data_IF_399989555866
#
_entry.id   IF_399989555866
#
_cell.length_a   1.000
_cell.length_b   1.000
_cell.length_c   1.000
_cell.angle_alpha   90.00
_cell.angle_beta   90.00
_cell.angle_gamma   90.00
#
_symmetry.space_group_name_H-M   'P 1'
#
loop_
_entity.id
_entity.type
_entity.pdbx_description
1 polymer ?
#
# COMPACT_ATOMS: atom_id res chain seq x y z
N UNK A 1 49.11 -37.69 2.12
CA UNK A 1 48.35 -37.54 2.91
C UNK A 1 48.15 -36.50 3.62
N UNK A 2 47.15 -35.77 4.09
CA UNK A 2 46.98 -34.85 4.86
C UNK A 2 46.96 -32.96 4.54
N UNK A 3 45.61 -32.72 4.19
CA UNK A 3 45.37 -32.02 3.44
C UNK A 3 45.56 -30.20 3.68
N UNK A 4 46.06 -28.95 3.37
CA UNK A 4 46.32 -27.89 2.95
C UNK A 4 44.71 -27.63 3.47
N UNK A 5 44.04 -26.39 4.44
CA UNK A 5 42.70 -26.31 4.61
C UNK A 5 43.09 -24.75 3.80
N UNK A 6 42.54 -24.38 2.90
CA UNK A 6 41.77 -23.48 2.18
C UNK A 6 40.96 -22.47 2.77
N UNK A 7 41.35 -21.51 3.14
CA UNK A 7 40.36 -20.29 4.17
C UNK A 7 40.01 -19.57 2.67
N UNK A 8 38.67 -19.90 2.03
CA UNK A 8 37.64 -19.79 1.26
C UNK A 8 36.91 -19.12 2.51
N UNK A 9 37.35 -17.46 2.46
CA UNK A 9 36.54 -16.43 3.12
C UNK A 9 35.63 -16.05 1.45
N UNK A 10 34.45 -16.89 1.96
CA UNK A 10 33.32 -16.75 1.03
C UNK A 10 33.21 -15.07 1.12
N UNK A 11 33.30 -14.11 0.46
CA UNK A 11 32.97 -12.57 0.54
C UNK A 11 31.48 -13.07 0.82
N UNK A 12 31.63 -12.37 1.90
CA UNK A 12 29.63 -12.25 2.07
C UNK A 12 29.47 -10.71 1.68
N UNK A 13 29.15 -11.33 0.19
CA UNK A 13 28.14 -10.06 -0.59
C UNK A 13 27.14 -9.58 0.27
N UNK A 14 27.55 -9.02 1.27
CA UNK A 14 26.63 -7.32 1.61
C UNK A 14 26.19 -6.84 0.19
N UNK A 15 24.47 -7.44 -0.18
CA UNK A 15 23.81 -6.68 -0.96
C UNK A 15 23.96 -5.30 -0.58
N UNK A 16 24.70 -4.59 -1.17
CA UNK A 16 24.57 -3.14 -1.53
C UNK A 16 23.46 -2.78 -1.68
N UNK A 17 22.67 -1.78 -0.72
CA UNK A 17 21.63 -1.10 -0.74
C UNK A 17 21.28 -0.73 -2.15
N UNK A 18 20.50 -1.51 -3.08
CA UNK A 18 20.44 -1.12 -4.17
C UNK A 18 19.88 0.51 -4.24
N UNK A 19 20.90 1.22 -4.85
CA UNK A 19 20.97 2.67 -4.65
C UNK A 19 19.68 3.81 -5.58
N UNK A 20 19.32 2.99 -6.54
CA UNK A 20 18.73 2.97 -7.42
C UNK A 20 17.05 3.44 -7.49
N UNK A 21 16.73 3.06 -6.60
CA UNK A 21 15.24 2.96 -5.99
C UNK A 21 15.03 4.85 -5.60
N UNK A 22 14.54 5.63 -6.17
CA UNK A 22 14.56 7.03 -5.31
C UNK A 22 13.92 7.47 -4.42
N UNK A 23 14.40 8.52 -3.75
CA UNK A 23 13.69 8.60 -2.80
C UNK A 23 12.23 8.15 -1.97
N UNK A 24 11.70 6.77 -1.86
CA UNK A 24 10.37 6.75 -1.12
C UNK A 24 9.98 8.29 -0.21
N UNK A 25 8.99 9.04 -0.65
CA UNK A 25 8.18 10.08 -0.36
C UNK A 25 7.23 9.29 0.27
N UNK A 26 6.99 9.62 1.57
CA UNK A 26 6.28 8.71 2.23
C UNK A 26 4.53 9.22 2.52
N UNK A 27 4.42 10.76 2.07
CA UNK A 27 3.53 11.86 2.07
C UNK A 27 3.08 11.47 0.77
N UNK A 28 3.58 11.95 -0.45
CA UNK A 28 2.83 11.47 -1.75
C UNK A 28 2.78 10.08 -1.98
N UNK A 29 3.21 8.96 -1.38
CA UNK A 29 2.70 7.55 -1.35
C UNK A 29 1.07 7.75 -0.37
N UNK A 30 1.36 8.44 0.39
CA UNK A 30 0.02 8.34 1.38
C UNK A 30 -1.08 8.77 0.02
N UNK A 31 -0.92 10.69 -0.28
CA UNK A 31 -1.95 10.88 -1.54
C UNK A 31 -2.31 10.41 -2.27
N UNK A 32 -1.40 9.27 -3.30
CA UNK A 32 -1.73 8.26 -3.70
C UNK A 32 -2.55 7.24 -3.63
N UNK A 33 -2.19 6.51 -2.11
CA UNK A 33 -2.73 5.95 -1.79
C UNK A 33 -4.64 6.34 -1.93
N UNK A 34 -4.42 7.47 -1.31
CA UNK A 34 -6.34 7.85 -1.10
C UNK A 34 -6.55 8.05 -2.50
N UNK A 35 -6.12 8.43 -3.57
CA UNK A 35 -6.67 8.68 -5.07
C UNK A 35 -7.29 7.81 -4.99
N UNK A 36 -6.21 6.11 -5.20
CA UNK A 36 -6.61 5.02 -5.38
C UNK A 36 -7.40 3.86 -4.81
N UNK A 37 -7.60 4.30 -3.48
CA UNK A 37 -8.90 3.92 -2.66
C UNK A 37 -10.50 4.30 -2.93
N UNK A 38 -10.03 6.05 -3.43
CA UNK A 38 -11.37 7.05 -3.87
C UNK A 38 -12.05 6.19 -5.21
N UNK A 39 -11.00 6.15 -6.38
CA UNK A 39 -11.39 5.56 -7.56
C UNK A 39 -12.14 3.86 -7.40
N UNK A 40 -11.56 3.23 -6.69
CA UNK A 40 -11.70 2.11 -6.51
C UNK A 40 -13.02 2.23 -5.54
N UNK A 41 -13.19 3.11 -4.78
CA UNK A 41 -14.84 2.76 -4.18
C UNK A 41 -15.85 3.11 -4.78
N UNK A 42 -15.46 4.26 -5.21
CA UNK A 42 -16.60 4.97 -6.20
C UNK A 42 -16.96 3.88 -7.14
N UNK A 43 -16.23 3.08 -8.25
CA UNK A 43 -16.52 1.81 -9.13
C UNK A 43 -17.16 0.85 -8.82
N UNK A 44 -16.84 0.21 -7.28
CA UNK A 44 -17.36 -0.87 -6.59
C UNK A 44 -18.67 -0.48 -5.99
N UNK A 45 -18.99 0.75 -5.67
CA UNK A 45 -20.06 1.13 -5.01
C UNK A 45 -21.28 1.07 -6.08
N UNK A 46 -20.46 2.19 -7.16
CA UNK A 46 -21.67 1.79 -8.58
C UNK A 46 -21.70 0.94 -8.88
N UNK A 47 -20.81 -0.28 -9.10
CA UNK A 47 -21.42 -1.61 -9.66
C UNK A 47 -22.36 -2.73 -8.38
N UNK A 48 -22.39 -2.28 -7.16
CA UNK A 48 -22.98 -2.86 -6.46
C UNK A 48 -24.15 -2.47 -6.54
N UNK A 49 -24.65 -0.82 -6.91
CA UNK A 49 -25.82 -0.51 -6.49
C UNK A 49 -26.62 -0.73 -8.37
N UNK A 50 -25.76 -0.91 -8.88
CA UNK A 50 -26.20 -0.90 -10.61
C UNK A 50 -26.65 -3.02 -9.87
N UNK A 51 -25.98 -3.53 -9.56
CA UNK A 51 -26.29 -5.09 -9.34
C UNK A 51 -27.08 -5.41 -8.44
N UNK A 52 -27.34 -4.89 -7.45
CA UNK A 52 -28.60 -4.44 -6.34
C UNK A 52 -30.21 -4.25 -7.30
N UNK A 53 -29.81 -2.71 -8.22
CA UNK A 53 -30.91 -1.88 -8.47
C UNK A 53 -31.28 -3.26 -9.69
N UNK A 54 -30.62 -4.22 -10.55
CA UNK A 54 -31.27 -5.20 -11.44
C UNK A 54 -32.08 -6.16 -10.45
N UNK A 55 -31.41 -6.18 -9.54
CA UNK A 55 -32.55 -7.76 -8.42
C UNK A 55 -33.83 -6.70 -8.36
N UNK A 56 -33.96 -5.72 -8.09
CA UNK A 56 -35.17 -5.01 -7.73
C UNK A 56 -35.31 -3.24 -7.36
N UNK A 57 -35.89 -2.38 -7.61
CA UNK A 57 -35.73 -1.06 -7.56
C UNK A 57 -35.08 -0.81 -5.99
N UNK A 58 -34.13 -0.41 -5.84
CA UNK A 58 -33.42 0.47 -4.68
C UNK A 58 -34.17 1.82 -4.44
N UNK A 59 -34.27 1.61 -3.25
CA UNK A 59 -34.49 3.48 -2.71
C UNK A 59 -33.82 4.34 -2.83
N UNK A 60 -33.40 5.19 -2.40
CA UNK A 60 -32.47 5.81 -2.13
C UNK A 60 -31.77 5.82 -0.50
N UNK A 61 -32.79 5.57 0.22
CA UNK A 61 -32.17 5.02 1.36
C UNK A 61 -31.27 3.76 1.17
N UNK A 62 -31.43 3.00 0.44
CA UNK A 62 -31.22 1.84 0.52
C UNK A 62 -29.78 2.37 -0.43
N UNK A 63 -29.58 2.59 -1.61
CA UNK A 63 -28.55 3.25 -2.12
C UNK A 63 -27.40 4.01 -1.12
N UNK A 64 -27.88 4.92 -0.27
CA UNK A 64 -26.90 5.58 0.73
C UNK A 64 -26.36 4.39 2.12
N UNK A 65 -27.16 3.40 2.56
CA UNK A 65 -26.90 2.41 2.72
C UNK A 65 -25.19 1.40 2.07
N UNK A 66 -25.46 1.31 0.87
CA UNK A 66 -24.17 1.13 0.29
C UNK A 66 -23.40 1.78 -0.15
N UNK A 67 -23.44 2.97 -0.11
CA UNK A 67 -22.35 4.18 -0.06
C UNK A 67 -21.95 4.28 1.33
N UNK A 68 -22.46 4.02 2.43
CA UNK A 68 -21.84 4.07 4.11
C UNK A 68 -21.18 2.85 3.96
N UNK A 69 -21.70 1.69 3.81
CA UNK A 69 -20.67 0.80 3.87
C UNK A 69 -19.59 0.75 2.83
N UNK A 70 -19.41 1.66 1.43
CA UNK A 70 -18.26 1.29 1.02
C UNK A 70 -17.27 2.38 1.69
N UNK A 71 -17.74 3.73 2.34
CA UNK A 71 -16.85 4.79 2.83
C UNK A 71 -15.97 3.89 4.29
N UNK A 72 -17.00 2.72 5.25
CA UNK A 72 -16.41 2.40 6.39
C UNK A 72 -15.58 1.11 6.03
N UNK A 73 -15.38 0.77 4.58
CA UNK A 73 -15.02 -0.55 4.46
C UNK A 73 -13.53 0.00 3.85
N UNK A 74 -13.45 1.20 2.75
CA UNK A 74 -12.09 1.79 2.61
C UNK A 74 -11.77 2.66 4.24
N UNK A 75 -12.14 2.98 4.81
CA UNK A 75 -11.65 3.62 6.38
C UNK A 75 -10.82 2.68 6.93
N UNK A 76 -11.71 1.19 7.33
CA UNK A 76 -11.15 0.47 8.43
C UNK A 76 -9.40 -0.43 7.44
N UNK A 77 -9.92 -0.86 6.24
CA UNK A 77 -8.83 -1.18 5.31
C UNK A 77 -7.47 -0.38 5.10
N UNK A 78 -7.68 0.64 5.12
CA UNK A 78 -6.81 1.95 5.22
C UNK A 78 -5.67 2.40 5.54
N UNK A 79 -6.51 2.57 7.23
CA UNK A 79 -6.14 3.20 8.68
C UNK A 79 -4.60 2.72 8.60
N UNK A 80 -4.16 1.50 8.95
CA UNK A 80 -3.25 0.96 8.97
C UNK A 80 -2.11 1.81 8.02
N UNK A 81 -2.00 1.07 6.86
CA UNK A 81 -1.13 2.14 5.96
C UNK A 81 -1.03 3.07 5.73
N UNK A 82 -2.00 3.91 6.21
CA UNK A 82 -1.94 5.55 6.01
C UNK A 82 -1.26 5.87 7.08
N UNK A 83 -1.39 5.46 8.00
CA UNK A 83 -0.43 5.69 9.95
C UNK A 83 0.78 5.16 9.95
N UNK A 84 0.83 4.01 9.01
CA UNK A 84 3.02 3.87 8.70
C UNK A 84 2.63 4.74 7.80
N UNK A 85 2.64 5.11 7.00
CA UNK A 85 3.02 6.60 5.88
C UNK A 85 3.24 7.35 6.45
N UNK A 86 2.23 7.84 7.33
CA UNK A 86 1.94 9.15 8.44
C UNK A 86 3.76 9.00 9.31
N UNK A 87 3.75 7.76 9.65
CA UNK A 87 4.68 7.81 10.72
C UNK A 87 6.15 8.22 10.06
N UNK A 88 5.94 7.30 8.63
CA UNK A 88 7.34 7.25 8.26
C UNK A 88 8.06 8.90 7.57
N UNK A 89 6.91 9.81 7.18
CA UNK A 89 6.77 10.86 6.71
C UNK A 89 7.52 11.85 8.00
N UNK A 90 7.30 11.92 9.46
CA UNK A 90 7.79 12.50 10.22
C UNK A 90 8.67 11.91 11.23
N UNK A 91 9.80 10.68 10.19
CA UNK A 91 11.02 10.50 10.88
C UNK A 91 11.99 10.68 9.86
N UNK A 92 12.97 11.60 10.24
CA UNK A 92 14.21 11.89 9.71
C UNK A 92 15.64 11.59 10.03
N UNK A 93 16.08 10.65 9.65
CA UNK A 93 15.95 9.53 8.78
C UNK A 93 15.03 8.51 8.77
N UNK A 94 14.11 7.86 8.20
CA UNK A 94 13.71 7.20 8.28
C UNK A 94 14.20 5.55 8.40
N UNK A 95 13.93 4.39 10.13
CA UNK A 95 14.34 3.23 10.02
C UNK A 95 14.37 2.43 9.09
N UNK A 96 15.24 1.51 8.43
CA UNK A 96 15.16 0.18 7.92
C UNK A 96 13.99 -0.12 7.37
N UNK A 97 13.04 -0.18 8.90
CA UNK A 97 11.84 -1.33 9.16
C UNK A 97 10.72 -0.08 8.75
N UNK A 98 10.90 1.02 8.20
CA UNK A 98 9.80 1.75 7.93
C UNK A 98 9.86 2.01 6.52
N UNK A 99 11.72 2.63 5.75
CA UNK A 99 11.71 1.74 4.74
C UNK A 99 10.60 0.82 3.68
N UNK A 100 11.27 -0.69 4.59
CA UNK A 100 10.69 -1.73 3.87
C UNK A 100 9.30 -1.89 4.20
N UNK A 101 8.74 -1.35 4.85
CA UNK A 101 7.44 -1.34 5.54
C UNK A 101 6.67 -0.10 3.42
N UNK A 102 6.98 1.00 3.85
CA UNK A 102 6.76 2.20 2.89
C UNK A 102 7.10 1.41 1.55
N UNK A 103 7.84 0.48 0.95
CA UNK A 103 8.32 -0.41 -0.19
C UNK A 103 6.81 -0.86 -0.50
N UNK A 104 6.66 -2.12 1.00
CA UNK A 104 5.91 -2.83 1.33
C UNK A 104 4.46 -2.79 0.23
N UNK A 105 3.89 -1.64 1.21
CA UNK A 105 2.81 -0.72 0.59
C UNK A 105 2.80 0.25 -0.92
N UNK A 106 3.45 0.50 -1.02
CA UNK A 106 3.62 0.78 -2.63
C UNK A 106 3.44 -0.04 -3.66
N UNK A 107 3.78 -1.43 -3.63
CA UNK A 107 3.83 -2.35 -4.31
C UNK A 107 2.44 -2.73 -3.93
N UNK A 108 1.97 -2.83 -2.67
CA UNK A 108 0.77 -4.20 -2.39
C UNK A 108 -0.32 -2.87 -3.31
N UNK A 109 -0.67 -1.66 -3.09
CA UNK A 109 -1.34 -1.12 -3.77
C UNK A 109 -0.88 -0.51 -4.89
N UNK A 110 0.11 -0.80 -5.81
CA UNK A 110 0.23 -0.09 -7.08
C UNK A 110 0.70 0.81 -7.20
N UNK A 111 1.24 1.76 -5.90
CA UNK A 111 0.99 3.21 -6.10
C UNK A 111 2.91 3.88 -6.87
N UNK A 112 2.78 3.26 -7.87
CA UNK A 112 3.85 3.54 -8.74
C UNK A 112 3.45 4.76 -9.49
N UNK A 113 4.62 5.01 -10.40
CA UNK A 113 4.68 6.35 -11.16
C UNK A 113 4.35 5.68 -12.46
N UNK A 114 2.91 6.36 -12.46
CA UNK A 114 2.42 6.16 -13.61
C UNK A 114 2.39 7.32 -14.82
#
# INVERSE_FOLDING_TARGET
MSTDRSEGTVARSESEPDRSDPPLDPERLRRRLRRRTDEIERHEVDEAISALDARGDLTEEQREIVRDLGSALVEELTAAPEQTLERAARIEPPEERDRMRTRAIRRLFDLGEA
#
